data_IF_352572566533
#
_entry.id   IF_352572566533
#
_cell.length_a   1.000
_cell.length_b   1.000
_cell.length_c   1.000
_cell.angle_alpha   90.00
_cell.angle_beta   90.00
_cell.angle_gamma   90.00
#
_symmetry.space_group_name_H-M   'P 1'
#
loop_
_entity.id
_entity.type
_entity.pdbx_description
1 polymer ?
#
# COMPACT_ATOMS: atom_id res chain seq x y z
N UNK A 1 34.01 -38.27 48.28
CA UNK A 1 35.36 -37.48 47.35
C UNK A 1 35.28 -38.67 45.48
N UNK A 2 34.69 -38.34 45.01
CA UNK A 2 35.26 -37.09 44.00
C UNK A 2 33.84 -37.12 42.94
N UNK A 3 33.12 -35.83 42.62
CA UNK A 3 32.90 -35.02 41.43
C UNK A 3 34.12 -35.19 40.54
N UNK A 4 33.95 -35.48 38.91
CA UNK A 4 33.34 -33.96 38.20
C UNK A 4 32.26 -34.96 37.16
N UNK A 5 31.67 -33.99 36.93
CA UNK A 5 31.05 -32.95 36.53
C UNK A 5 31.73 -32.91 34.62
N UNK A 6 31.39 -32.04 34.05
CA UNK A 6 31.39 -31.54 32.46
C UNK A 6 31.89 -32.66 31.52
N UNK A 7 30.49 -33.11 31.04
CA UNK A 7 30.03 -32.55 29.55
C UNK A 7 28.73 -32.74 29.46
N UNK A 8 28.50 -31.03 29.35
CA UNK A 8 26.94 -29.94 29.26
C UNK A 8 27.95 -29.07 28.55
N UNK A 9 28.88 -28.98 27.59
CA UNK A 9 29.17 -28.09 26.76
C UNK A 9 29.16 -28.19 25.12
N UNK A 10 29.33 -29.48 24.71
CA UNK A 10 28.55 -29.24 23.45
C UNK A 10 27.60 -29.27 22.26
N UNK A 11 25.95 -28.58 23.60
CA UNK A 11 25.13 -27.74 22.89
C UNK A 11 25.42 -27.21 22.26
N UNK A 12 26.99 -27.29 21.05
CA UNK A 12 27.08 -26.01 20.13
C UNK A 12 26.16 -25.53 19.64
N UNK A 13 25.77 -24.35 19.37
CA UNK A 13 24.37 -23.51 18.99
C UNK A 13 24.94 -23.65 17.15
N UNK A 14 24.85 -24.95 16.77
CA UNK A 14 24.84 -25.07 15.13
C UNK A 14 23.39 -24.40 14.80
N UNK A 15 23.79 -22.76 14.54
CA UNK A 15 23.06 -21.98 13.38
C UNK A 15 22.87 -22.66 12.62
N UNK A 16 21.40 -22.72 12.35
CA UNK A 16 20.41 -23.69 11.09
C UNK A 16 21.10 -22.93 9.94
N UNK A 17 21.47 -24.22 9.18
CA UNK A 17 22.12 -23.29 7.78
C UNK A 17 21.36 -22.83 6.86
N UNK A 18 21.97 -21.86 6.22
CA UNK A 18 21.74 -20.25 5.71
C UNK A 18 20.69 -20.75 4.63
N UNK A 19 19.49 -19.70 4.50
CA UNK A 19 18.64 -20.35 3.54
C UNK A 19 19.09 -20.82 2.21
N UNK A 20 18.40 -21.85 1.36
CA UNK A 20 18.92 -22.14 -0.14
C UNK A 20 18.92 -20.71 -1.11
N UNK A 21 19.70 -20.82 -1.47
CA UNK A 21 19.86 -19.60 -2.43
C UNK A 21 17.96 -19.52 -3.50
N UNK A 22 17.67 -18.63 -4.10
CA UNK A 22 16.71 -18.39 -4.32
C UNK A 22 16.62 -19.05 -6.19
N UNK A 23 15.42 -19.79 -6.41
CA UNK A 23 15.42 -20.74 -7.93
C UNK A 23 16.05 -19.61 -9.20
N UNK A 24 16.17 -20.32 -10.14
CA UNK A 24 16.95 -19.43 -10.91
C UNK A 24 15.01 -18.32 -11.64
N UNK A 25 14.01 -18.72 -11.83
CA UNK A 25 12.98 -17.97 -11.87
C UNK A 25 12.50 -16.96 -11.00
N UNK A 26 13.08 -17.11 -9.78
CA UNK A 26 13.13 -16.02 -8.54
C UNK A 26 13.96 -14.62 -8.89
N UNK A 27 15.31 -15.21 -9.52
CA UNK A 27 16.14 -14.48 -10.08
C UNK A 27 16.13 -13.71 -11.25
N UNK A 28 15.58 -14.19 -12.10
CA UNK A 28 14.97 -13.77 -13.41
C UNK A 28 14.27 -13.01 -13.31
N UNK A 29 13.29 -12.91 -12.43
CA UNK A 29 12.13 -12.00 -12.05
C UNK A 29 12.67 -10.47 -10.96
N UNK A 30 13.98 -11.00 -10.41
CA UNK A 30 13.88 -9.97 -9.63
C UNK A 30 14.81 -9.31 -10.57
N UNK A 31 15.60 -9.84 -11.33
CA UNK A 31 16.65 -8.91 -12.16
C UNK A 31 15.83 -8.31 -13.42
N UNK A 32 14.50 -9.01 -14.36
CA UNK A 32 13.91 -8.45 -14.79
C UNK A 32 12.94 -6.84 -14.04
N UNK A 33 12.77 -7.20 -12.86
CA UNK A 33 12.57 -6.15 -12.23
C UNK A 33 13.53 -4.64 -11.88
N UNK A 34 14.87 -5.14 -11.31
CA UNK A 34 16.01 -4.10 -11.51
C UNK A 34 15.82 -3.63 -12.40
N UNK A 35 16.10 -4.39 -14.01
CA UNK A 35 16.07 -3.61 -15.16
C UNK A 35 15.37 -2.21 -14.80
N UNK A 36 13.58 -3.29 -14.64
CA UNK A 36 12.61 -1.88 -15.14
C UNK A 36 13.01 -0.70 -14.12
N UNK A 37 13.58 -0.84 -13.14
CA UNK A 37 13.41 0.45 -11.91
C UNK A 37 14.80 1.42 -12.80
N UNK A 38 16.04 0.59 -13.12
CA UNK A 38 16.94 1.51 -13.61
C UNK A 38 16.48 1.96 -15.06
N UNK A 39 15.65 1.43 -15.69
CA UNK A 39 15.46 2.07 -17.06
C UNK A 39 14.01 3.30 -16.67
N UNK A 40 13.72 3.05 -15.32
CA UNK A 40 12.49 4.11 -15.11
C UNK A 40 13.11 5.41 -14.84
N UNK A 41 14.51 5.09 -13.73
CA UNK A 41 15.14 6.47 -13.51
C UNK A 41 15.84 7.00 -14.63
N UNK A 42 16.46 6.50 -15.64
CA UNK A 42 16.83 6.93 -16.68
C UNK A 42 16.37 8.11 -17.53
N UNK A 43 15.12 7.08 -17.67
CA UNK A 43 13.60 7.98 -18.28
C UNK A 43 13.13 9.39 -17.42
N UNK A 44 13.28 9.41 -16.14
CA UNK A 44 13.15 10.83 -15.38
C UNK A 44 14.05 11.60 -15.05
N UNK A 45 15.20 10.90 -15.31
CA UNK A 45 16.29 12.16 -15.37
C UNK A 45 16.55 12.88 -16.82
N UNK A 46 15.67 12.60 -17.86
CA UNK A 46 15.45 13.18 -19.16
C UNK A 46 14.59 14.44 -19.31
N UNK A 47 13.73 14.72 -18.17
CA UNK A 47 12.74 15.34 -18.38
C UNK A 47 12.53 16.40 -17.52
N UNK A 48 14.06 16.38 -16.81
CA UNK A 48 14.23 17.72 -15.58
C UNK A 48 15.32 18.59 -16.27
N UNK A 49 14.84 19.33 -17.72
CA UNK A 49 15.55 20.07 -18.21
C UNK A 49 14.31 21.86 -17.55
N UNK A 50 15.29 22.10 -16.52
CA UNK A 50 14.76 23.52 -16.44
C UNK A 50 13.76 24.15 -14.53
N UNK A 51 15.04 23.67 -13.79
CA UNK A 51 14.47 24.33 -12.55
C UNK A 51 16.54 25.15 -12.40
N UNK A 52 16.26 26.06 -12.35
CA UNK A 52 17.43 27.48 -12.31
C UNK A 52 17.41 27.39 -10.74
N UNK A 53 19.03 27.21 -10.59
CA UNK A 53 19.87 27.44 -9.06
C UNK A 53 19.97 28.86 -9.03
N UNK A 54 19.17 29.73 -8.50
CA UNK A 54 19.69 30.74 -7.78
C UNK A 54 20.52 31.03 -6.71
N UNK A 55 21.54 31.31 -6.37
CA UNK A 55 22.21 30.75 -5.12
C UNK A 55 21.68 32.20 -4.12
N UNK A 56 21.55 31.68 -3.08
CA UNK A 56 20.71 31.79 -1.84
C UNK A 56 19.74 31.31 -0.60
N UNK A 57 20.57 30.33 -0.10
CA UNK A 57 19.57 29.93 1.07
C UNK A 57 20.06 28.65 1.92
N UNK A 58 20.57 29.84 3.12
CA UNK A 58 21.79 29.15 4.30
C UNK A 58 20.98 27.92 5.05
N UNK A 59 20.87 26.49 4.90
CA UNK A 59 20.76 25.28 5.42
C UNK A 59 20.56 25.28 6.81
N UNK A 60 19.68 25.47 7.43
CA UNK A 60 19.78 25.05 8.69
C UNK A 60 19.92 23.58 9.15
N UNK A 61 20.74 22.96 9.45
CA UNK A 61 20.93 21.56 10.30
C UNK A 61 20.52 21.56 11.27
N UNK A 62 18.83 21.11 11.30
CA UNK A 62 18.44 20.42 12.10
C UNK A 62 17.34 19.51 11.47
N UNK A 63 17.61 18.46 10.72
CA UNK A 63 16.41 17.44 10.06
C UNK A 63 16.37 16.12 10.99
N UNK A 64 16.00 16.37 12.45
CA UNK A 64 15.86 15.49 13.26
C UNK A 64 13.43 14.74 13.37
N UNK A 65 13.40 15.32 12.31
CA UNK A 65 12.12 15.42 12.02
C UNK A 65 11.30 15.18 10.74
N UNK A 66 11.95 13.56 10.38
CA UNK A 66 11.49 12.72 8.94
C UNK A 66 11.10 11.05 9.79
N UNK A 67 10.89 10.88 10.72
CA UNK A 67 9.92 9.82 10.98
C UNK A 67 8.95 9.69 10.45
N UNK A 68 8.08 10.59 10.30
CA UNK A 68 6.68 10.85 10.03
C UNK A 68 6.19 9.61 9.18
N UNK A 69 5.77 8.08 9.84
CA UNK A 69 4.65 7.47 9.46
C UNK A 69 4.23 7.55 7.98
N UNK A 70 5.16 7.18 6.99
CA UNK A 70 5.26 6.90 6.01
C UNK A 70 5.13 5.18 6.02
N UNK A 71 4.37 4.22 5.17
CA UNK A 71 4.93 2.85 4.92
C UNK A 71 6.32 2.58 4.64
N UNK A 72 6.32 1.96 5.79
CA UNK A 72 8.09 1.16 5.19
C UNK A 72 8.08 0.60 3.58
N UNK A 73 9.47 1.42 3.19
CA UNK A 73 9.52 1.18 1.53
C UNK A 73 9.59 -0.06 1.27
N UNK A 74 10.19 -1.06 2.16
CA UNK A 74 10.27 -2.29 1.88
C UNK A 74 9.28 -3.15 1.39
N UNK A 75 8.14 -2.87 2.44
CA UNK A 75 6.52 -2.75 2.33
C UNK A 75 5.72 -2.87 1.02
N UNK A 76 5.90 -1.57 0.37
CA UNK A 76 5.40 -0.95 -0.37
C UNK A 76 6.22 -1.43 -1.73
N UNK A 77 7.40 -1.82 -1.86
CA UNK A 77 8.43 -2.55 -2.76
C UNK A 77 7.84 -4.12 -3.12
N UNK A 78 7.70 -4.21 -2.24
CA UNK A 78 7.15 -5.86 -2.17
C UNK A 78 5.76 -6.01 -3.03
N UNK A 79 5.00 -4.77 -2.18
CA UNK A 79 3.53 -5.04 -2.60
C UNK A 79 3.59 -4.36 -4.45
N UNK A 80 4.71 -3.09 -4.64
CA UNK A 80 4.72 -2.91 -6.23
C UNK A 80 5.32 -4.45 -7.19
N UNK A 81 6.15 -5.54 -6.24
CA UNK A 81 6.85 -6.77 -7.46
C UNK A 81 5.77 -7.58 -7.63
N UNK A 82 4.79 -7.85 -6.08
CA UNK A 82 3.62 -8.66 -6.58
C UNK A 82 2.60 -8.04 -7.42
N UNK A 83 2.40 -6.76 -7.58
CA UNK A 83 1.45 -6.22 -8.10
C UNK A 83 1.72 -6.69 -9.79
N UNK A 84 2.78 -6.48 -10.05
CA UNK A 84 3.56 -7.02 -11.27
C UNK A 84 3.73 -8.47 -11.53
N UNK A 85 4.28 -9.23 -10.89
CA UNK A 85 4.40 -10.53 -11.45
C UNK A 85 3.63 -11.27 -10.80
N UNK A 86 2.87 -10.82 -10.33
CA UNK A 86 0.94 -11.55 -10.40
C UNK A 86 0.97 -12.81 -9.41
N UNK A 87 0.63 -13.97 -8.77
CA UNK A 87 0.10 -14.73 -8.23
C UNK A 87 1.78 -15.96 -8.15
N UNK A 88 2.83 -15.59 -8.89
CA UNK A 88 3.86 -16.61 -8.82
C UNK A 88 3.93 -16.23 -7.29
N UNK A 89 5.05 -15.30 -6.98
CA UNK A 89 5.39 -14.71 -5.81
C UNK A 89 4.84 -14.75 -4.77
N UNK A 90 3.02 -14.65 -4.81
CA UNK A 90 2.47 -13.37 -3.69
C UNK A 90 2.70 -14.58 -2.54
N UNK A 91 2.69 -15.87 -2.18
CA UNK A 91 2.75 -16.51 -1.41
C UNK A 91 4.19 -16.60 -0.14
N UNK A 92 5.41 -16.49 -1.17
CA UNK A 92 6.86 -16.10 -0.84
C UNK A 92 6.88 -14.35 -0.31
N UNK A 93 6.10 -13.51 -0.56
CA UNK A 93 5.92 -12.23 -0.41
C UNK A 93 5.09 -12.15 0.67
N UNK A 94 3.95 -12.90 0.98
CA UNK A 94 2.98 -12.57 2.10
C UNK A 94 3.74 -13.26 3.44
N UNK A 95 4.74 -14.46 3.17
CA UNK A 95 5.55 -15.26 4.37
C UNK A 95 6.28 -14.06 4.80
N UNK A 96 7.34 -13.01 3.94
CA UNK A 96 8.04 -12.36 4.19
C UNK A 96 7.64 -10.75 5.10
N UNK A 97 6.72 -11.10 5.12
CA UNK A 97 6.08 -9.86 5.73
C UNK A 97 4.71 -10.32 6.55
N UNK A 98 5.12 -11.53 7.58
CA UNK A 98 3.93 -12.00 7.77
C UNK A 98 2.60 -12.18 8.13
N UNK A 99 2.14 -12.04 6.75
CA UNK A 99 0.86 -11.62 6.17
C UNK A 99 0.04 -13.05 5.59
N UNK A 100 -1.22 -13.06 5.97
CA UNK A 100 -1.89 -13.76 5.31
C UNK A 100 -2.06 -13.34 3.57
N UNK A 101 -1.55 -14.48 2.71
CA UNK A 101 -1.95 -14.82 1.42
C UNK A 101 -3.10 -13.81 0.23
N UNK A 102 -4.19 -13.89 1.34
CA UNK A 102 -5.00 -13.06 0.96
C UNK A 102 -5.38 -11.22 0.91
N UNK A 103 -4.26 -10.87 2.23
CA UNK A 103 -3.82 -9.65 2.47
C UNK A 103 -2.47 -9.29 1.36
N UNK A 104 -2.39 -10.21 1.45
CA UNK A 104 -1.15 -9.83 0.15
C UNK A 104 -1.73 -9.07 -0.92
N UNK A 105 -2.89 -10.18 -1.37
CA UNK A 105 -3.29 -9.39 -2.62
C UNK A 105 -3.84 -8.42 -3.07
N UNK A 106 -4.45 -8.20 -1.38
CA UNK A 106 -4.70 -6.63 -1.46
C UNK A 106 -3.98 -5.68 -1.29
N UNK A 107 -2.86 -5.83 -0.79
CA UNK A 107 -1.51 -4.60 -1.17
C UNK A 107 -1.42 -4.63 -2.18
N UNK A 108 -1.01 -5.45 -3.00
CA UNK A 108 -0.92 -5.74 -4.18
C UNK A 108 -2.38 -4.61 -5.51
N UNK A 109 -3.21 -5.12 -4.79
CA UNK A 109 -4.36 -4.63 -5.35
C UNK A 109 -4.13 -2.85 -5.06
N UNK A 110 -3.60 -2.85 -4.13
CA UNK A 110 -3.82 -1.01 -3.30
C UNK A 110 -2.62 -0.50 -4.44
N UNK A 111 -1.47 -1.10 -4.79
CA UNK A 111 -0.60 -1.02 -5.35
C UNK A 111 -0.80 -0.33 -6.36
N UNK A 112 -1.57 -1.17 -7.26
CA UNK A 112 -2.06 -1.10 -8.30
C UNK A 112 -3.04 -0.32 -8.83
N UNK A 113 -3.57 0.37 -7.80
CA UNK A 113 -4.72 1.78 -8.21
C UNK A 113 -3.66 2.81 -7.78
N UNK A 114 -2.96 2.56 -6.73
CA UNK A 114 -2.62 4.17 -5.79
C UNK A 114 -1.16 4.13 -5.32
N UNK A 115 -0.65 3.55 -6.13
CA UNK A 115 0.88 3.13 -5.63
C UNK A 115 1.05 2.81 -4.58
N UNK A 116 2.48 3.29 -4.11
CA UNK A 116 3.20 3.75 -2.56
C UNK A 116 1.77 3.87 -1.77
N UNK A 117 1.38 5.40 -1.80
CA UNK A 117 0.14 6.23 -1.44
C UNK A 117 -0.90 5.50 -1.13
N UNK A 118 -1.12 4.30 -2.15
CA UNK A 118 -2.30 3.41 -1.83
C UNK A 118 -2.57 2.19 -1.17
N UNK A 119 -1.24 1.48 -1.12
CA UNK A 119 -0.41 1.06 -0.01
C UNK A 119 -0.58 1.35 1.21
N UNK A 120 -0.34 2.79 1.89
CA UNK A 120 -0.24 3.69 2.98
C UNK A 120 -1.57 3.83 3.24
N UNK A 121 -2.45 3.98 2.49
CA UNK A 121 -3.85 4.19 2.75
C UNK A 121 -4.56 2.76 3.02
N UNK A 122 -4.09 1.60 2.43
CA UNK A 122 -4.54 0.11 3.17
C UNK A 122 -4.41 0.03 4.34
N UNK A 123 -3.00 0.18 4.92
CA UNK A 123 -2.51 -0.10 6.10
C UNK A 123 -2.50 0.32 7.14
N UNK A 124 -2.95 1.59 7.05
CA UNK A 124 -3.43 2.71 8.42
C UNK A 124 -4.24 3.29 7.93
N UNK A 125 -5.23 3.26 8.86
CA UNK A 125 -6.42 4.59 9.09
C UNK A 125 -5.71 5.63 9.80
N UNK A 126 -5.62 7.01 9.05
CA UNK A 126 -4.99 8.13 9.55
C UNK A 126 -6.02 8.98 9.78
N UNK A 127 -6.07 9.79 10.88
CA UNK A 127 -7.07 11.01 11.14
C UNK A 127 -7.50 12.16 9.82
N UNK A 128 -8.08 12.12 9.59
CA UNK A 128 -8.36 13.11 8.49
C UNK A 128 -9.31 14.23 9.45
N UNK A 129 -9.35 15.75 8.26
CA UNK A 129 -10.14 16.74 8.94
C UNK A 129 -11.29 16.51 8.73
N UNK A 130 -12.29 16.57 9.97
CA UNK A 130 -13.51 15.81 10.09
C UNK A 130 -14.17 16.80 9.17
N UNK A 131 -14.06 18.77 8.50
CA UNK A 131 -14.40 19.19 7.93
C UNK A 131 -14.56 18.77 6.73
N UNK A 132 -12.86 18.26 6.06
CA UNK A 132 -12.98 17.85 4.77
C UNK A 132 -13.96 16.63 4.36
N UNK A 133 -14.23 15.87 5.72
CA UNK A 133 -15.15 14.48 5.42
C UNK A 133 -16.35 14.82 5.47
N UNK A 134 -16.65 15.99 5.74
CA UNK A 134 -18.15 16.94 6.00
C UNK A 134 -18.27 17.15 4.07
N UNK A 135 -17.24 17.70 3.86
CA UNK A 135 -17.28 18.36 2.45
C UNK A 135 -17.50 17.58 1.37
N UNK A 136 -16.87 16.39 1.90
CA UNK A 136 -17.00 15.13 0.55
C UNK A 136 -18.24 14.06 0.69
N UNK A 137 -18.78 14.13 2.08
CA UNK A 137 -20.01 13.50 2.33
C UNK A 137 -21.17 14.29 1.33
N UNK A 138 -20.78 15.43 1.42
CA UNK A 138 -21.95 16.98 0.93
C UNK A 138 -21.93 16.37 -0.64
N UNK A 139 -21.00 16.49 -1.40
CA UNK A 139 -20.17 15.81 -2.32
C UNK A 139 -20.84 14.29 -3.35
N UNK A 140 -20.26 13.78 -2.21
CA UNK A 140 -20.98 12.57 -2.48
C UNK A 140 -22.76 12.48 -2.46
N UNK A 141 -23.19 12.33 -1.39
CA UNK A 141 -24.63 12.96 -1.71
C UNK A 141 -25.37 12.45 -2.33
N UNK A 142 -25.26 13.63 -3.68
CA UNK A 142 -26.27 13.16 -4.65
C UNK A 142 -26.09 11.76 -5.61
N UNK A 143 -25.21 11.03 -5.66
CA UNK A 143 -24.60 10.03 -6.16
C UNK A 143 -25.22 8.95 -5.11
N UNK A 144 -25.69 9.06 -4.11
CA UNK A 144 -26.00 7.94 -3.29
C UNK A 144 -27.62 6.95 -3.66
N UNK A 145 -27.40 5.46 -3.73
CA UNK A 145 -28.45 4.94 -3.95
C UNK A 145 -30.00 5.18 -2.62
N UNK A 146 -28.92 5.32 -1.59
CA UNK A 146 -30.29 5.84 -0.68
C UNK A 146 -29.50 6.84 0.26
N UNK A 147 -30.19 8.09 -0.05
CA UNK A 147 -30.01 9.11 0.41
C UNK A 147 -30.25 9.21 1.59
N UNK A 148 -31.01 8.86 2.58
CA UNK A 148 -31.68 8.91 3.63
C UNK A 148 -30.61 7.90 4.47
N UNK A 149 -30.18 7.26 4.18
CA UNK A 149 -29.04 6.15 5.55
C UNK A 149 -28.18 7.03 5.26
N UNK A 150 -27.31 6.53 6.84
CA UNK A 150 -26.89 7.30 7.30
C UNK A 150 -25.31 6.63 6.86
N UNK A 151 -24.34 7.78 6.62
CA UNK A 151 -22.93 7.95 6.06
C UNK A 151 -22.21 7.95 7.10
N UNK A 152 -21.41 6.64 7.50
CA UNK A 152 -20.58 6.51 8.38
C UNK A 152 -18.70 7.17 8.55
N UNK A 153 -18.59 8.51 9.27
CA UNK A 153 -17.21 8.85 9.26
C UNK A 153 -16.74 8.19 10.51
N UNK A 154 -14.87 8.07 9.91
CA UNK A 154 -14.29 7.20 10.35
C UNK A 154 -13.04 7.36 10.87
N UNK A 155 -11.77 8.38 11.02
CA UNK A 155 -10.70 8.42 11.31
C UNK A 155 -10.46 9.32 9.58
N UNK A 156 -9.76 8.54 8.75
CA UNK A 156 -9.93 8.72 6.88
C UNK A 156 -10.63 8.05 6.53
N UNK A 157 -12.04 7.63 6.85
CA UNK A 157 -12.61 6.95 6.23
C UNK A 157 -14.05 7.35 6.04
N UNK A 158 -14.79 7.53 5.02
CA UNK A 158 -16.59 7.46 5.23
C UNK A 158 -17.21 6.57 4.24
N UNK A 159 -17.86 5.91 5.00
CA UNK A 159 -18.41 4.49 4.86
C UNK A 159 -20.14 4.61 4.29
N UNK A 160 -20.30 4.11 2.95
CA UNK A 160 -21.96 4.08 2.64
C UNK A 160 -22.20 2.85 2.53
N UNK A 161 -22.38 1.80 4.28
CA UNK A 161 -22.46 0.65 3.69
C UNK A 161 -23.77 -0.03 2.58
N UNK A 162 -24.71 0.88 2.99
CA UNK A 162 -26.16 0.31 1.70
C UNK A 162 -25.25 0.39 0.33
N UNK A 163 -24.43 1.32 -0.17
CA UNK A 163 -23.86 1.16 -1.17
C UNK A 163 -22.63 0.14 -1.36
N UNK A 164 -22.29 -0.20 -0.13
CA UNK A 164 -20.86 -1.60 -0.18
C UNK A 164 -20.22 -0.36 -0.45
N UNK A 165 -19.86 0.63 -0.46
CA UNK A 165 -18.70 1.74 -0.79
C UNK A 165 -18.11 2.47 0.32
N UNK A 166 -16.81 2.34 0.26
CA UNK A 166 -15.98 3.10 0.96
C UNK A 166 -15.11 3.91 0.43
N UNK A 167 -15.10 5.49 0.93
CA UNK A 167 -13.91 6.37 0.40
C UNK A 167 -12.63 6.47 1.05
N UNK A 168 -11.34 6.24 1.40
CA UNK A 168 -10.40 6.62 2.49
C UNK A 168 -9.61 7.78 1.77
N UNK A 169 -9.33 8.72 2.63
CA UNK A 169 -8.60 9.82 1.91
C UNK A 169 -7.15 9.70 2.61
N UNK A 170 -6.56 9.51 1.68
CA UNK A 170 -4.72 9.63 1.95
C UNK A 170 -3.60 9.94 2.13
N UNK A 171 -2.39 10.15 2.47
CA UNK A 171 -1.46 10.74 2.61
C UNK A 171 -1.13 11.82 1.35
N UNK A 172 -1.23 11.41 0.14
CA UNK A 172 -1.59 12.08 -1.19
C UNK A 172 -2.71 13.39 -1.39
N UNK A 173 -3.17 13.18 -0.33
CA UNK A 173 -4.59 13.81 -0.56
C UNK A 173 -5.06 13.86 -1.50
N UNK A 174 -5.49 11.98 -2.04
CA UNK A 174 -6.56 11.85 -3.03
C UNK A 174 -7.36 11.23 -2.24
N UNK A 175 -8.55 10.70 -2.49
CA UNK A 175 -9.61 9.66 -2.18
C UNK A 175 -9.44 8.29 -2.71
N UNK A 176 -8.98 7.78 -2.50
CA UNK A 176 -8.75 5.95 -2.59
C UNK A 176 -9.90 5.08 -2.44
N UNK A 177 -10.89 4.99 -3.94
CA UNK A 177 -11.74 4.06 -3.45
C UNK A 177 -12.11 2.57 -3.06
N UNK A 178 -12.63 2.10 -2.38
CA UNK A 178 -13.05 0.90 -1.59
C UNK A 178 -14.41 0.38 -1.90
N UNK A 179 -14.65 -0.91 -2.01
CA UNK A 179 -16.00 -1.56 -2.09
C UNK A 179 -15.88 -3.13 -0.94
N UNK A 180 -16.61 -3.41 -0.44
CA UNK A 180 -17.06 -4.69 -0.14
C UNK A 180 -17.61 -5.71 -0.86
N UNK A 181 -16.34 -6.53 -0.31
CA UNK A 181 -16.71 -8.13 -1.43
C UNK A 181 -16.71 -9.21 -0.33
N UNK A 182 -17.99 -10.14 -0.03
CA UNK A 182 -17.51 -10.93 0.87
C UNK A 182 -16.65 -10.65 2.37
N UNK A 183 -17.83 -9.57 3.07
CA UNK A 183 -17.47 -8.91 4.15
C UNK A 183 -16.01 -8.50 4.14
N UNK A 184 -15.04 -8.02 3.22
CA UNK A 184 -14.10 -7.34 2.87
C UNK A 184 -13.94 -6.41 2.07
N UNK A 185 -13.34 -5.22 2.85
CA UNK A 185 -13.18 -3.78 2.20
C UNK A 185 -11.85 -4.08 1.36
N UNK A 186 -11.66 -3.56 -0.07
CA UNK A 186 -10.64 -3.97 -0.93
C UNK A 186 -10.73 -2.69 -2.65
N UNK A 187 -9.81 -2.25 -2.24
CA UNK A 187 -9.51 -1.25 -3.19
C UNK A 187 -9.86 -1.19 -5.05
N UNK A 188 -10.68 -0.56 -5.67
CA UNK A 188 -11.63 -1.00 -6.14
C UNK A 188 -11.44 -0.08 -7.31
N UNK A 189 -10.48 1.09 -7.48
CA UNK A 189 -10.28 1.83 -8.77
C UNK A 189 -9.07 2.72 -8.17
N UNK A 190 -8.50 3.51 -9.41
CA UNK A 190 -7.58 4.64 -9.12
C UNK A 190 -7.94 5.76 -8.44
N UNK A 191 -6.97 6.26 -7.39
CA UNK A 191 -7.69 7.21 -6.47
C UNK A 191 -7.75 8.33 -7.30
N UNK A 192 -8.51 9.44 -6.42
CA UNK A 192 -9.03 10.80 -7.16
C UNK A 192 -9.25 11.87 -6.52
N UNK A 193 -8.55 13.29 -6.84
CA UNK A 193 -8.91 14.65 -5.55
C UNK A 193 -10.26 14.75 -5.72
N UNK A 194 -11.10 14.88 -6.39
CA UNK A 194 -12.72 14.73 -6.28
C UNK A 194 -13.04 13.69 -5.59
N UNK A 195 -13.97 13.12 -4.57
CA UNK A 195 -14.46 12.65 -3.95
C UNK A 195 -15.99 11.83 -4.60
N UNK A 196 -16.68 12.69 -5.42
CA UNK A 196 -17.56 12.24 -6.36
C UNK A 196 -17.24 11.51 -7.30
N UNK A 197 -15.91 11.78 -7.91
CA UNK A 197 -15.63 10.70 -9.10
C UNK A 197 -15.06 9.56 -8.45
N UNK A 198 -13.97 9.41 -7.36
CA UNK A 198 -13.74 8.28 -6.46
C UNK A 198 -15.23 7.23 -6.30
N UNK A 199 -16.16 8.01 -5.56
CA UNK A 199 -17.29 7.34 -5.60
C UNK A 199 -17.86 6.46 -6.44
N UNK A 200 -18.36 7.70 -7.74
CA UNK A 200 -18.80 6.87 -9.06
C UNK A 200 -17.82 5.79 -9.39
N UNK A 201 -16.22 5.68 -9.25
CA UNK A 201 -15.78 4.64 -9.44
C UNK A 201 -15.56 3.34 -9.03
N UNK A 202 -15.97 3.76 -7.72
CA UNK A 202 -16.02 2.46 -6.49
C UNK A 202 -17.73 1.57 -6.76
N UNK A 203 -18.97 2.51 -7.80
CA UNK A 203 -19.59 2.43 -8.22
C UNK A 203 -19.63 1.34 -9.03
N UNK A 204 -19.44 1.88 -9.76
CA UNK A 204 -19.19 1.14 -11.16
C UNK A 204 -18.29 -0.17 -11.06
N UNK A 205 -17.27 -0.56 -10.51
CA UNK A 205 -16.16 -1.17 -10.14
C UNK A 205 -17.26 -2.54 -8.84
N UNK A 206 -18.51 -2.19 -8.37
CA UNK A 206 -19.22 -3.21 -8.25
C UNK A 206 -20.32 -3.76 -8.58
N UNK A 207 -20.19 -2.65 -9.98
CA UNK A 207 -21.69 -3.87 -11.41
C UNK A 207 -20.42 -4.16 -11.67
N UNK A 208 -19.43 -4.18 -12.16
CA UNK A 208 -18.52 -4.99 -13.51
C UNK A 208 -18.41 -6.62 -12.58
N UNK A 209 -18.26 -7.46 -13.90
CA UNK A 209 -18.46 -9.20 -12.94
C UNK A 209 -17.15 -8.90 -12.66
N UNK A 210 -16.83 -9.63 -11.49
CA UNK A 210 -15.79 -10.29 -11.20
C UNK A 210 -15.02 -10.83 -12.01
N UNK A 211 -13.79 -9.90 -13.05
CA UNK A 211 -12.69 -10.72 -13.79
C UNK A 211 -12.35 -11.90 -12.39
N UNK A 212 -12.35 -13.09 -12.97
CA UNK A 212 -11.81 -14.56 -12.29
C UNK A 212 -10.45 -14.54 -13.23
#
# INVERSE_FOLDING_TARGET
MTSPDLISVLDTHIEPPPAPLPGLDALRALVADAALRAAALLDDTGTGAGVGTGPGGTVPEDTATDRADGVDDVTADIARFVARTGDTHQGRAAAQLDLPVGQMRLLATAHRFGGRPGVATFLAPQPADPDLLAAAEHTVQPLRPSPTAPVERHHNHLTDAPARVQLRYGPDRLWHPYVERYGTWQPAAAPHPDPAVAYGAARAALRAPSRR
#
